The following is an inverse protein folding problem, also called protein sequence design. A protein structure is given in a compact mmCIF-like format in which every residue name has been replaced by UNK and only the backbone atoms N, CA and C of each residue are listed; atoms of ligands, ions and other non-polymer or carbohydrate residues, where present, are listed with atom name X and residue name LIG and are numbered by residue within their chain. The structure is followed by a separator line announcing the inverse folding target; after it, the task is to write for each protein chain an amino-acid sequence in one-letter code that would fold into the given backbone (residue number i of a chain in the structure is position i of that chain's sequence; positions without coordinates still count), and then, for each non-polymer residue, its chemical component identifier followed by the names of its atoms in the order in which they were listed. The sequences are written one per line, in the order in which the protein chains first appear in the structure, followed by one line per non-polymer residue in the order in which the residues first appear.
data_IF_105501101548
#
_entry.id   IF_105501101548
#
_cell.length_a   1.000
_cell.length_b   1.000
_cell.length_c   1.000
_cell.angle_alpha   90.00
_cell.angle_beta   90.00
_cell.angle_gamma   90.00
#
_symmetry.space_group_name_H-M   'P 1'
#
loop_
_entity.id
_entity.type
_entity.pdbx_description
1 polymer ?
#
# COMPACT_ATOMS: atom_id res chain seq x y z
N UNK A 1 6.40 -17.87 13.35
CA UNK A 1 5.92 -16.17 13.31
C UNK A 1 4.41 -16.21 14.25
N UNK A 2 4.42 -15.10 14.70
CA UNK A 2 3.16 -14.70 15.09
C UNK A 2 2.74 -13.54 13.92
N UNK A 3 1.50 -13.89 13.56
CA UNK A 3 0.43 -12.46 12.66
C UNK A 3 0.13 -11.25 13.48
N UNK A 4 0.02 -10.51 12.82
CA UNK A 4 -0.54 -9.03 13.13
C UNK A 4 -1.80 -9.58 14.63
N UNK A 5 -2.93 -10.58 14.04
CA UNK A 5 -3.86 -10.67 14.37
C UNK A 5 -3.38 -11.07 15.93
N UNK A 6 -2.43 -12.15 16.07
CA UNK A 6 -2.33 -12.71 17.29
C UNK A 6 -1.46 -12.10 18.19
N UNK A 7 -0.14 -10.98 17.46
CA UNK A 7 0.71 -9.82 17.79
C UNK A 7 -0.37 -9.37 19.02
N UNK A 8 -1.37 -8.34 18.19
CA UNK A 8 -1.96 -7.25 19.09
C UNK A 8 -2.86 -7.92 19.11
N UNK A 9 -3.84 -9.01 19.49
CA UNK A 9 -5.15 -9.91 19.57
C UNK A 9 -6.07 -8.49 19.12
N UNK A 10 -5.85 -8.34 17.98
CA UNK A 10 -6.98 -7.20 17.15
C UNK A 10 -7.58 -7.90 15.63
N UNK A 11 -8.41 -8.08 15.33
CA UNK A 11 -8.61 -8.87 13.97
C UNK A 11 -8.51 -7.65 13.17
N UNK A 12 -8.35 -6.66 13.16
CA UNK A 12 -8.70 -5.10 12.20
C UNK A 12 -7.36 -4.53 12.16
N UNK A 13 -6.44 -5.14 11.39
CA UNK A 13 -5.11 -4.09 11.85
C UNK A 13 -4.40 -4.23 10.54
N UNK A 14 -4.23 -2.56 9.53
CA UNK A 14 -3.62 -1.80 8.81
C UNK A 14 -2.22 -2.57 8.91
N UNK A 15 -1.59 -2.61 8.02
CA UNK A 15 0.17 -2.47 7.47
C UNK A 15 0.26 -1.73 6.73
N UNK A 16 1.27 -0.57 6.84
CA UNK A 16 0.92 0.49 6.24
C UNK A 16 2.67 1.49 5.92
N UNK A 17 3.07 1.12 4.76
CA UNK A 17 4.13 1.99 4.45
C UNK A 17 5.38 1.45 3.75
N UNK A 18 6.27 2.13 3.47
CA UNK A 18 7.35 2.07 2.83
C UNK A 18 8.18 0.67 3.06
N UNK A 19 8.48 -0.13 2.66
CA UNK A 19 8.46 -1.16 2.98
C UNK A 19 9.59 -1.76 1.85
N UNK A 20 9.92 -1.13 1.00
CA UNK A 20 11.17 -1.41 -0.04
C UNK A 20 11.13 -2.84 -1.20
N UNK A 21 9.37 -2.76 -1.38
CA UNK A 21 9.00 -4.35 -1.57
C UNK A 21 9.10 -4.94 -2.72
N UNK A 22 10.25 -4.24 -3.62
CA UNK A 22 10.29 -3.85 -5.22
C UNK A 22 11.73 -4.14 -5.93
N UNK A 23 11.72 -4.65 -6.70
CA UNK A 23 12.86 -4.07 -7.52
C UNK A 23 14.62 -4.63 -7.34
N UNK A 24 15.47 -4.27 -6.94
CA UNK A 24 16.67 -4.48 -6.41
C UNK A 24 17.00 -4.74 -5.09
N UNK A 25 15.65 -4.42 -4.25
CA UNK A 25 15.74 -4.54 -2.78
C UNK A 25 15.54 -5.87 -2.38
N UNK A 26 14.09 -6.39 -3.09
CA UNK A 26 12.98 -7.52 -2.61
C UNK A 26 12.69 -7.40 -4.03
N UNK A 27 12.30 -9.26 -4.03
CA UNK A 27 11.35 -9.79 -4.75
C UNK A 27 9.73 -10.34 -4.29
N UNK A 28 9.33 -8.81 -5.15
CA UNK A 28 7.27 -8.82 -4.34
C UNK A 28 6.78 -10.40 -4.47
N UNK A 29 7.18 -10.97 -5.06
CA UNK A 29 6.52 -11.98 -5.07
C UNK A 29 6.80 -12.92 -4.16
N UNK A 30 7.95 -13.00 -3.77
CA UNK A 30 8.36 -13.90 -2.10
C UNK A 30 7.58 -12.39 -0.72
N UNK A 31 6.88 -11.76 -0.85
CA UNK A 31 6.35 -11.52 -0.08
C UNK A 31 5.09 -11.50 0.47
N UNK A 32 4.74 -12.67 -0.35
CA UNK A 32 3.25 -13.45 -0.26
C UNK A 32 3.93 -14.59 0.73
N UNK A 33 5.48 -15.08 1.37
CA UNK A 33 5.38 -16.04 2.20
C UNK A 33 5.75 -14.93 3.52
N UNK A 34 5.69 -13.91 3.64
CA UNK A 34 5.49 -12.92 5.02
C UNK A 34 4.22 -12.83 5.46
N UNK A 35 3.03 -12.05 4.26
CA UNK A 35 2.03 -12.14 4.41
C UNK A 35 1.39 -12.69 3.91
N UNK A 36 0.90 -13.91 3.82
CA UNK A 36 0.40 -15.07 3.30
C UNK A 36 -1.15 -15.08 2.90
N UNK A 37 -1.51 -15.24 1.38
CA UNK A 37 -2.91 -14.72 1.06
C UNK A 37 -4.47 -15.35 2.07
N UNK A 38 -4.06 -16.19 2.63
CA UNK A 38 -5.13 -17.05 3.52
C UNK A 38 -5.55 -15.85 4.70
N UNK A 39 -4.07 -15.32 5.59
CA UNK A 39 -4.41 -14.74 6.37
C UNK A 39 -4.16 -12.91 6.22
N UNK A 40 -3.75 -12.73 5.36
CA UNK A 40 -3.97 -10.98 4.71
C UNK A 40 -4.21 -10.22 3.59
N UNK A 41 -4.88 -9.60 3.50
CA UNK A 41 -5.36 -8.59 2.14
C UNK A 41 -3.86 -7.92 1.81
N UNK A 42 -4.17 -8.12 0.34
CA UNK A 42 -2.95 -7.24 -0.45
C UNK A 42 -3.87 -6.02 -0.80
N UNK A 43 -3.80 -4.80 -0.56
CA UNK A 43 -4.40 -3.81 -1.20
C UNK A 43 -3.31 -2.81 -2.05
N UNK A 44 -2.04 -3.12 -2.18
CA UNK A 44 -1.32 -2.56 -3.23
C UNK A 44 -0.88 -3.63 -3.93
N UNK A 45 -1.24 -3.46 -5.36
CA UNK A 45 -0.74 -4.55 -6.07
C UNK A 45 1.27 -4.46 -6.72
N UNK A 46 1.57 -5.43 -6.45
CA UNK A 46 3.10 -5.51 -7.22
C UNK A 46 3.07 -4.81 -8.56
N UNK A 47 2.08 -4.58 -9.35
CA UNK A 47 2.21 -3.63 -10.49
C UNK A 47 2.29 -2.35 -10.05
N UNK A 48 2.05 -1.70 -9.28
CA UNK A 48 1.85 -0.24 -9.10
C UNK A 48 3.10 -0.04 -8.21
N UNK A 49 3.22 1.33 -9.85
CA UNK A 49 4.47 2.66 -9.48
C UNK A 49 4.60 3.19 -8.18
N UNK A 50 5.20 3.15 -7.10
CA UNK A 50 4.71 4.46 -6.40
C UNK A 50 6.11 5.16 -5.96
N UNK A 51 6.85 4.91 -6.96
CA UNK A 51 8.45 5.79 -6.98
C UNK A 51 8.24 7.44 -7.94
N UNK A 52 8.34 8.23 -7.24
CA UNK A 52 8.71 9.95 -8.34
C UNK A 52 10.36 8.89 -9.08
N UNK A 53 10.10 8.39 -9.75
CA UNK A 53 11.92 8.05 -10.44
C UNK A 53 11.82 7.03 -11.72
N UNK A 54 12.40 7.40 -12.39
CA UNK A 54 12.07 6.94 -13.80
C UNK A 54 11.94 4.96 -14.06
N UNK A 55 12.33 4.54 -12.93
CA UNK A 55 11.99 3.25 -12.94
C UNK A 55 11.05 3.00 -11.57
N UNK A 56 9.58 2.27 -12.16
CA UNK A 56 8.59 2.08 -11.77
C UNK A 56 9.01 0.27 -10.50
N UNK A 57 8.89 1.03 -8.98
CA UNK A 57 8.83 0.25 -8.33
C UNK A 57 7.50 0.27 -7.51
N UNK A 58 7.12 -1.35 -6.40
CA UNK A 58 5.84 -0.96 -5.84
C UNK A 58 7.30 -0.74 -4.50
N UNK A 59 7.38 -0.22 -4.04
CA UNK A 59 7.95 0.21 -2.21
C UNK A 59 6.89 0.29 -1.33
N UNK A 60 6.38 1.17 -1.47
CA UNK A 60 5.35 1.43 -0.28
C UNK A 60 3.90 0.61 -0.83
N UNK A 61 3.26 0.01 0.34
CA UNK A 61 2.40 -0.95 0.32
C UNK A 61 1.46 -0.69 1.31
N UNK A 62 0.04 -1.02 1.10
CA UNK A 62 -1.12 -1.66 2.26
C UNK A 62 -1.08 -2.81 1.87
N UNK A 63 -1.54 -3.42 3.14
CA UNK A 63 -1.78 -5.17 3.53
C UNK A 63 -2.73 -4.59 5.02
N UNK A 64 -3.73 -5.51 4.88
CA UNK A 64 -4.38 -5.89 5.89
C UNK A 64 -4.65 -7.12 6.63
N UNK A 65 -5.25 -7.51 7.31
CA UNK A 65 -5.60 -8.45 7.89
C UNK A 65 -6.90 -8.78 7.27
N UNK A 66 -7.10 -10.13 7.11
CA UNK A 66 -8.48 -10.83 5.84
C UNK A 66 -9.35 -10.72 6.58
N UNK A 67 -9.56 -10.33 7.91
CA UNK A 67 -10.77 -9.88 8.47
C UNK A 67 -11.39 -8.84 7.82
N UNK A 68 -10.84 -7.51 7.90
CA UNK A 68 -10.65 -6.46 7.33
C UNK A 68 -11.04 -7.13 5.60
N UNK A 69 -11.24 -7.46 4.81
CA UNK A 69 -11.84 -7.74 3.39
C UNK A 69 -13.28 -6.95 3.44
N UNK A 70 -13.98 -7.41 4.64
CA UNK A 70 -15.50 -7.17 4.47
C UNK A 70 -15.90 -5.14 4.63
N UNK A 71 -14.48 -4.99 5.23
CA UNK A 71 -14.42 -3.39 5.41
C UNK A 71 -14.03 -2.85 4.10
N UNK A 72 -12.61 -3.11 3.04
CA UNK A 72 -12.52 -3.24 2.02
C UNK A 72 -13.16 -2.92 1.04
N UNK A 73 -13.28 -1.37 0.43
CA UNK A 73 -14.32 -1.13 -0.47
C UNK A 73 -14.00 -1.35 -1.87
N UNK A 74 -12.74 -2.17 -1.92
CA UNK A 74 -12.00 -2.62 -3.50
C UNK A 74 -11.22 -1.60 -4.20
N UNK A 75 -11.42 -0.26 -3.00
CA UNK A 75 -10.44 0.81 -4.11
C UNK A 75 -9.00 1.15 -3.12
N UNK A 76 -8.39 1.48 -4.15
CA UNK A 76 -6.82 1.64 -3.95
C UNK A 76 -6.05 2.44 -4.94
N UNK A 77 -5.54 2.92 -4.35
CA UNK A 77 -4.16 3.36 -5.67
C UNK A 77 -2.78 4.49 -5.35
N UNK A 78 -2.10 5.12 -6.21
CA UNK A 78 -1.58 5.45 -6.51
C UNK A 78 -1.36 7.24 -6.66
N UNK A 79 -1.56 7.98 -5.15
CA UNK A 79 -1.94 9.06 -5.89
C UNK A 79 -0.40 10.04 -6.54
N UNK A 80 -0.76 10.20 -7.83
CA UNK A 80 0.33 11.06 -9.03
C UNK A 80 0.02 12.15 -8.34
N UNK A 81 0.37 12.79 -7.88
CA UNK A 81 0.44 14.59 -7.16
C UNK A 81 1.12 15.25 -8.39
N UNK A 82 1.73 14.60 -9.16
CA UNK A 82 2.75 15.07 -10.00
C UNK A 82 2.16 15.43 -11.45
N UNK A 83 1.14 14.68 -11.89
CA UNK A 83 0.06 15.05 -12.99
C UNK A 83 -1.49 15.53 -12.30
N UNK A 84 -1.17 15.97 -11.46
CA UNK A 84 -2.29 17.40 -10.61
C UNK A 84 -2.09 18.90 -11.84
N UNK A 85 -3.01 19.43 -12.51
CA UNK A 85 -2.83 20.52 -13.09
C UNK A 85 -2.39 21.98 -12.11
N UNK A 86 -2.89 21.43 -10.43
CA UNK A 86 -2.26 22.23 -9.64
C UNK A 86 -1.11 22.25 -9.19
N UNK A 87 -0.51 20.77 -9.11
CA UNK A 87 1.13 20.60 -9.10
C UNK A 87 1.96 21.68 -10.12
N UNK A 88 1.89 20.86 -11.55
CA UNK A 88 1.74 21.68 -12.61
C UNK A 88 2.09 23.33 -12.48
N UNK A 89 1.13 24.03 -12.15
CA UNK A 89 1.21 25.25 -12.20
C UNK A 89 2.34 26.05 -11.42
N UNK A 90 2.47 25.32 -10.06
CA UNK A 90 3.73 25.46 -9.36
C UNK A 90 5.17 25.39 -9.45
N UNK A 91 5.18 25.03 -10.79
CA UNK A 91 6.83 25.13 -11.54
C UNK A 91 7.81 24.20 -10.81
N UNK A 92 7.42 23.59 -9.45
CA UNK A 92 8.65 22.74 -8.51
C UNK A 92 8.46 21.30 -9.53
N UNK A 93 10.00 20.94 -9.10
CA UNK A 93 9.73 19.49 -9.80
C UNK A 93 9.00 18.57 -8.46
N UNK A 94 9.23 17.25 -9.12
CA UNK A 94 7.66 16.22 -8.12
C UNK A 94 8.85 15.63 -7.12
N UNK A 95 9.92 15.55 -7.66
CA UNK A 95 11.66 14.97 -6.58
C UNK A 95 11.54 16.57 -5.63
N UNK A 96 11.32 17.26 -5.75
CA UNK A 96 11.50 18.44 -4.63
C UNK A 96 10.75 17.78 -3.42
N UNK A 97 10.05 17.19 -3.93
CA UNK A 97 8.94 17.15 -2.45
C UNK A 97 8.91 15.87 -2.13
N UNK A 98 8.72 14.89 -3.13
CA UNK A 98 9.35 13.65 -2.62
C UNK A 98 9.44 12.56 -3.77
N UNK A 99 10.24 11.49 -3.40
CA UNK A 99 10.64 10.51 -4.18
C UNK A 99 9.92 8.97 -4.59
N UNK A 100 8.95 9.85 -3.57
CA UNK A 100 8.12 8.42 -3.49
C UNK A 100 6.46 9.04 -3.77
N UNK A 101 5.37 8.48 -4.33
CA UNK A 101 3.92 8.78 -4.62
C UNK A 101 3.20 8.50 -3.13
N UNK A 102 1.98 9.23 -2.61
CA UNK A 102 1.38 8.71 -1.38
C UNK A 102 0.60 7.28 -1.79
N UNK A 103 0.52 6.51 -1.15
CA UNK A 103 -0.81 5.37 -1.34
C UNK A 103 -1.92 5.41 -0.99
N UNK A 104 -3.43 4.86 -1.54
CA UNK A 104 -4.22 5.22 -0.51
C UNK A 104 -5.24 3.74 -1.06
N UNK A 105 -6.18 3.67 0.01
CA UNK A 105 -7.39 2.29 0.14
C UNK A 105 -8.27 3.28 0.97
N UNK A 106 -9.61 2.74 0.15
CA UNK A 106 -10.85 3.44 0.98
C UNK A 106 -11.50 1.87 1.72
N UNK A 107 -11.98 2.27 3.10
CA UNK A 107 -12.52 1.38 3.68
C UNK A 107 -14.45 1.95 4.03
N UNK A 108 -15.27 1.03 4.35
CA UNK A 108 -15.94 1.34 5.20
C UNK A 108 -16.18 1.30 6.25
N UNK A 109 -16.82 2.06 7.25
CA UNK A 109 -16.86 2.48 9.04
C UNK A 109 -17.94 1.64 9.73
N UNK A 110 -19.28 1.20 8.93
CA UNK A 110 -20.13 0.76 9.28
C UNK A 110 -20.26 -0.77 8.72
N UNK A 111 -19.62 -1.53 8.26
CA UNK A 111 -19.65 -2.80 7.54
C UNK A 111 -18.88 -4.15 8.87
N UNK A 112 -18.79 -3.41 9.89
CA UNK A 112 -18.00 -4.27 11.09
C UNK A 112 -18.83 -5.25 11.23
N UNK A 113 -18.65 -6.33 10.57
CA UNK A 113 -19.66 -7.48 11.03
C UNK A 113 -19.10 -8.76 12.03
N UNK A 114 -17.92 -8.82 12.46
CA UNK A 114 -17.46 -9.34 13.38
C UNK A 114 -17.66 -9.49 14.83
#
# INVERSE_FOLDING_TARGET
MRFAVEYYGESDVLCVGDWNSDGAYFDEESYQDFFPPDQYLWIIPNSADTTVARQSNTYDRIAATSAMQEDWTGECGVYRFDEAEAFSSLGIDAIAISDHYPIWASFYIEKDID
#
